data_IF_566361078471
#
_entry.id   IF_566361078471
#
_cell.length_a   1.000
_cell.length_b   1.000
_cell.length_c   1.000
_cell.angle_alpha   90.00
_cell.angle_beta   90.00
_cell.angle_gamma   90.00
#
_symmetry.space_group_name_H-M   'P 1'
#
loop_
_entity.id
_entity.type
_entity.pdbx_description
1 polymer ?
#
# COMPACT_ATOMS: atom_id res chain seq x y z
N UNK A 1 -9.14 2.74 -1.90
CA UNK A 1 -8.34 1.38 -2.69
C UNK A 1 -9.05 0.48 -1.94
N UNK A 2 -9.75 -0.93 -2.79
CA UNK A 2 -9.83 -2.79 -2.61
C UNK A 2 -8.38 -3.23 -2.31
N UNK A 3 -7.99 -3.78 -1.31
CA UNK A 3 -6.94 -4.43 -1.22
C UNK A 3 -7.29 -6.01 -1.27
N UNK A 4 -6.99 -6.60 -1.62
CA UNK A 4 -6.87 -8.17 -2.12
C UNK A 4 -5.87 -9.31 -1.23
N UNK A 5 -6.18 -9.88 -0.97
CA UNK A 5 -4.90 -10.67 0.23
C UNK A 5 -4.98 -11.77 -1.40
N UNK A 6 -3.65 -12.40 -1.62
CA UNK A 6 -3.71 -13.15 -2.61
C UNK A 6 -1.90 -14.18 -2.79
N UNK A 7 -1.52 -15.00 -1.33
CA UNK A 7 -0.01 -15.11 -1.22
C UNK A 7 0.48 -15.73 -2.64
N UNK A 8 1.71 -15.40 -2.78
CA UNK A 8 2.19 -16.29 -4.07
C UNK A 8 2.78 -17.54 -3.70
N UNK A 9 2.34 -18.45 -3.21
CA UNK A 9 2.62 -19.58 -2.52
C UNK A 9 3.55 -20.48 -3.13
N UNK A 10 4.29 -20.45 -4.45
CA UNK A 10 4.59 -20.82 -5.26
C UNK A 10 6.21 -20.42 -5.66
N UNK A 11 6.18 -18.97 -5.31
CA UNK A 11 7.31 -18.01 -5.09
C UNK A 11 8.65 -18.29 -4.36
N UNK A 12 9.52 -18.77 -4.73
CA UNK A 12 10.85 -19.42 -3.33
C UNK A 12 11.07 -18.25 -2.82
N UNK A 13 10.62 -17.04 -2.48
CA UNK A 13 10.52 -16.18 -1.14
C UNK A 13 9.47 -16.70 -0.31
N UNK A 14 8.48 -16.36 -0.95
CA UNK A 14 7.31 -16.84 -0.09
C UNK A 14 7.71 -17.99 0.85
N UNK A 15 8.11 -19.18 0.10
CA UNK A 15 8.64 -20.77 0.93
C UNK A 15 9.66 -20.59 1.33
N UNK A 16 10.57 -19.54 1.59
CA UNK A 16 11.70 -19.51 2.49
C UNK A 16 10.92 -18.72 3.53
N UNK A 17 9.91 -18.22 3.69
CA UNK A 17 9.44 -17.71 5.07
C UNK A 17 10.20 -17.13 5.56
N UNK A 18 11.30 -16.17 5.48
CA UNK A 18 12.37 -15.71 6.35
C UNK A 18 11.47 -14.48 6.94
N UNK A 19 11.38 -14.48 7.92
CA UNK A 19 10.74 -13.25 8.56
C UNK A 19 11.82 -11.76 9.25
N UNK A 20 10.96 -10.74 8.89
CA UNK A 20 11.40 -9.28 9.29
C UNK A 20 10.23 -8.63 10.45
N UNK A 21 10.98 -7.95 11.19
CA UNK A 21 10.12 -6.75 11.94
C UNK A 21 9.80 -5.27 10.88
N UNK A 22 8.64 -5.10 10.43
CA UNK A 22 9.19 -3.58 9.54
C UNK A 22 8.86 -2.88 9.76
N UNK A 23 10.13 -2.07 9.44
CA UNK A 23 10.72 -0.63 10.12
C UNK A 23 10.78 0.68 9.05
N UNK A 24 9.88 0.08 8.20
CA UNK A 24 9.95 0.93 6.85
C UNK A 24 9.18 0.40 5.62
N UNK A 25 8.88 1.29 4.56
CA UNK A 25 8.21 1.16 3.54
C UNK A 25 9.52 1.58 2.25
N UNK A 26 9.58 0.67 1.00
CA UNK A 26 10.11 1.27 0.12
C UNK A 26 9.04 0.82 -1.03
N UNK A 27 9.02 1.85 -1.73
CA UNK A 27 8.43 2.53 -2.89
C UNK A 27 9.16 2.20 -4.48
N UNK A 28 8.31 1.33 -4.88
CA UNK A 28 8.87 1.07 -6.47
C UNK A 28 7.75 1.20 -7.82
N UNK A 29 8.24 1.42 -8.78
CA UNK A 29 7.44 1.47 -9.89
C UNK A 29 8.06 0.09 -11.25
N UNK A 30 6.87 -0.64 -11.44
CA UNK A 30 6.97 -2.07 -11.58
C UNK A 30 7.69 -2.12 -13.65
N UNK A 31 8.21 -0.92 -13.85
CA UNK A 31 8.99 -0.99 -15.36
C UNK A 31 8.58 -1.95 -15.82
N UNK A 32 7.25 -2.21 -16.21
CA UNK A 32 6.50 -2.85 -16.94
C UNK A 32 5.24 -2.62 -17.22
N UNK A 33 5.05 -1.59 -18.50
CA UNK A 33 4.06 -1.06 -18.82
C UNK A 33 3.00 -1.73 -19.14
N UNK A 34 1.54 -1.22 -18.74
CA UNK A 34 0.56 -1.97 -18.80
C UNK A 34 0.30 -3.25 -17.92
N UNK A 35 1.05 -3.68 -17.20
CA UNK A 35 1.13 -4.91 -16.40
C UNK A 35 0.62 -4.33 -15.06
N UNK A 36 -0.80 -4.65 -14.67
CA UNK A 36 -2.05 -4.26 -13.45
C UNK A 36 -1.40 -4.84 -12.51
N UNK A 37 -2.19 -4.75 -11.22
CA UNK A 37 -2.04 -5.29 -10.00
C UNK A 37 -2.45 -7.08 -9.78
N UNK A 38 -3.16 -7.35 -10.31
CA UNK A 38 -4.22 -8.66 -10.45
C UNK A 38 -2.95 -9.49 -11.35
N UNK A 39 -2.28 -8.76 -12.21
CA UNK A 39 -1.48 -10.00 -13.19
C UNK A 39 -0.22 -10.38 -13.23
N UNK A 40 0.17 -9.90 -12.18
CA UNK A 40 1.07 -9.94 -11.53
C UNK A 40 1.60 -11.26 -10.61
N UNK A 41 0.09 -12.15 -10.51
CA UNK A 41 -0.01 -13.21 -9.53
C UNK A 41 0.67 -14.30 -10.27
N UNK A 42 -0.03 -14.44 -11.93
CA UNK A 42 0.00 -15.39 -12.62
C UNK A 42 1.63 -15.45 -13.26
N UNK A 43 2.30 -13.97 -12.68
CA UNK A 43 3.58 -13.73 -13.53
C UNK A 43 4.80 -14.32 -12.56
N UNK A 44 4.32 -14.26 -11.23
CA UNK A 44 5.51 -14.20 -10.18
C UNK A 44 4.90 -15.28 -9.37
N UNK A 45 3.75 -15.82 -8.91
CA UNK A 45 3.54 -17.30 -8.39
C UNK A 45 4.19 -18.64 -9.23
N UNK A 46 5.52 -18.13 -8.68
CA UNK A 46 6.58 -19.54 -9.79
C UNK A 46 7.50 -19.74 -9.05
N UNK A 47 7.85 -20.83 -9.29
CA UNK A 47 9.55 -21.31 -8.69
C UNK A 47 11.17 -20.83 -9.76
N UNK A 48 11.51 -20.16 -9.08
CA UNK A 48 12.84 -20.24 -10.27
C UNK A 48 13.69 -20.96 -9.73
N UNK A 49 13.65 -21.94 -9.07
CA UNK A 49 14.69 -23.04 -8.52
C UNK A 49 14.05 -24.10 -9.26
N UNK A 50 13.10 -24.23 -10.21
CA UNK A 50 12.37 -25.20 -10.21
C UNK A 50 12.00 -24.92 -12.00
N UNK A 51 12.90 -24.02 -12.47
CA UNK A 51 12.57 -22.90 -13.90
C UNK A 51 11.57 -22.80 -14.31
N UNK A 52 10.79 -22.58 -13.69
CA UNK A 52 9.46 -21.82 -13.93
C UNK A 52 9.97 -20.33 -14.41
N UNK A 53 10.37 -19.71 -13.69
CA UNK A 53 10.56 -18.30 -13.94
C UNK A 53 12.34 -18.66 -13.91
N UNK A 54 12.56 -16.70 -14.60
CA UNK A 54 13.85 -16.75 -15.00
C UNK A 54 14.50 -15.30 -13.69
N UNK A 55 13.64 -15.36 -12.77
CA UNK A 55 13.71 -13.93 -11.95
C UNK A 55 13.55 -14.84 -10.64
N UNK A 56 14.41 -14.10 -9.57
CA UNK A 56 14.62 -14.09 -8.41
C UNK A 56 14.00 -12.88 -7.54
N UNK A 57 13.07 -12.51 -7.41
CA UNK A 57 12.27 -11.23 -7.35
C UNK A 57 10.80 -11.45 -6.36
N UNK A 58 10.40 -11.03 -5.25
CA UNK A 58 9.25 -10.74 -4.55
C UNK A 58 8.96 -9.85 -3.75
N UNK A 59 7.39 -8.51 -3.91
CA UNK A 59 7.60 -7.57 -3.66
C UNK A 59 6.45 -8.22 -2.66
N UNK A 60 6.06 -7.29 -1.90
CA UNK A 60 4.72 -7.37 -0.89
C UNK A 60 3.39 -7.11 -0.98
N UNK A 61 3.65 -6.14 -2.42
CA UNK A 61 1.85 -5.52 -2.86
C UNK A 61 1.99 -4.77 -4.10
N UNK A 62 1.51 -4.98 -5.14
CA UNK A 62 1.10 -4.36 -6.10
C UNK A 62 -0.38 -3.37 -6.18
N UNK A 63 0.49 -2.48 -6.76
CA UNK A 63 -1.12 -1.37 -6.67
C UNK A 63 -1.05 -0.71 -8.21
N UNK A 64 -2.51 -0.35 -8.64
CA UNK A 64 -2.19 0.18 -9.78
C UNK A 64 -3.76 1.38 -9.48
N UNK A 65 -4.41 1.71 -10.06
CA UNK A 65 -5.38 3.27 -10.24
C UNK A 65 -6.74 2.52 -9.65
N UNK A 66 -6.87 1.07 -9.48
CA UNK A 66 -8.51 0.22 -9.24
C UNK A 66 -8.60 -0.51 -7.74
N UNK A 67 -7.16 -1.11 -7.44
CA UNK A 67 -6.84 -1.84 -6.31
C UNK A 67 -5.93 -1.84 -6.07
N UNK A 68 -5.39 -2.51 -5.18
CA UNK A 68 -4.05 -3.56 -4.88
C UNK A 68 -4.57 -4.88 -4.34
N UNK A 69 -2.97 -5.62 -4.79
CA UNK A 69 -2.98 -7.16 -4.44
C UNK A 69 -1.94 -6.98 -3.16
N UNK A 70 -1.85 -7.51 -2.20
CA UNK A 70 -1.00 -8.49 -1.47
C UNK A 70 -0.40 -9.68 -1.77
N UNK A 71 0.69 -9.93 -1.84
CA UNK A 71 1.33 -11.32 -2.22
C UNK A 71 2.32 -11.83 -1.48
N UNK A 72 2.91 -10.92 -0.78
CA UNK A 72 3.27 -11.60 0.31
C UNK A 72 3.02 -11.21 1.58
N UNK A 73 2.79 -11.86 2.97
CA UNK A 73 2.50 -11.29 4.11
C UNK A 73 3.65 -10.03 4.48
N UNK A 74 3.16 -9.08 5.08
CA UNK A 74 3.89 -7.99 5.22
C UNK A 74 5.07 -8.06 6.82
N UNK A 75 5.21 -9.31 6.99
CA UNK A 75 6.31 -9.63 8.01
C UNK A 75 7.01 -10.58 7.35
N UNK A 76 7.03 -10.92 6.13
CA UNK A 76 8.15 -11.83 5.66
C UNK A 76 9.19 -10.80 4.60
N UNK A 77 10.30 -11.52 4.95
CA UNK A 77 11.69 -10.78 4.25
C UNK A 77 11.38 -10.68 2.50
N UNK A 78 10.78 -9.96 2.02
CA UNK A 78 10.53 -9.47 0.48
C UNK A 78 12.07 -9.82 -0.15
N UNK A 79 12.37 -10.25 -1.35
CA UNK A 79 13.40 -10.20 -2.32
C UNK A 79 12.86 -8.96 -3.39
N UNK A 80 12.92 -7.81 -3.39
CA UNK A 80 12.50 -6.78 -3.74
C UNK A 80 13.86 -5.83 -3.88
N UNK A 81 14.77 -5.55 -2.85
CA UNK A 81 15.39 -4.14 -2.83
C UNK A 81 17.27 -4.14 -3.30
N UNK A 82 17.29 -5.63 -3.52
CA UNK A 82 19.18 -6.26 -4.04
C UNK A 82 19.74 -5.66 -2.64
N UNK A 83 19.23 -5.36 -1.56
CA UNK A 83 20.41 -5.32 -0.60
C UNK A 83 19.35 -5.22 1.10
N UNK A 84 20.32 -4.55 2.12
CA UNK A 84 19.82 -4.61 3.28
C UNK A 84 18.73 -4.26 3.35
N UNK A 85 17.68 -3.51 2.90
CA UNK A 85 16.59 -2.84 2.67
C UNK A 85 15.14 -4.01 2.88
N UNK A 86 15.78 -5.09 2.53
CA UNK A 86 15.21 -6.15 2.30
C UNK A 86 14.54 -7.13 3.61
N UNK A 87 15.20 -6.72 4.88
CA UNK A 87 15.51 -7.12 6.02
C UNK A 87 14.69 -6.17 6.92
N UNK A 88 14.20 -5.27 6.38
CA UNK A 88 13.55 -4.25 7.44
C UNK A 88 12.13 -3.30 6.55
N UNK A 89 12.41 -3.46 4.81
CA UNK A 89 10.89 -2.61 4.20
C UNK A 89 9.89 -3.84 4.00
N UNK A 90 9.26 -3.07 3.54
CA UNK A 90 7.70 -3.63 2.48
C UNK A 90 8.07 -2.36 1.46
N UNK A 91 8.27 -3.69 0.48
CA UNK A 91 7.96 -3.04 -1.22
C UNK A 91 6.65 -3.16 -1.39
N UNK A 92 6.73 -1.72 -1.48
CA UNK A 92 5.08 -2.26 -3.01
C UNK A 92 5.83 -1.34 -4.36
N UNK A 93 5.08 -2.00 -5.42
CA UNK A 93 5.06 -1.72 -6.60
C UNK A 93 4.06 -0.86 -6.86
N UNK A 94 4.32 0.22 -7.68
CA UNK A 94 3.06 1.06 -8.23
C UNK A 94 3.11 0.43 -9.71
N UNK A 95 2.28 0.13 -10.23
CA UNK A 95 1.87 -0.72 -11.42
C UNK A 95 2.12 0.77 -12.48
N UNK A 96 2.70 0.68 -13.37
CA UNK A 96 3.02 1.73 -15.07
C UNK A 96 1.57 0.85 -15.73
N UNK A 97 1.37 2.98 -16.12
CA UNK A 97 0.44 2.68 -17.44
C UNK A 97 0.52 1.85 -18.52
N UNK A 98 -0.36 1.37 -19.51
CA UNK A 98 -0.02 0.78 -20.85
C UNK A 98 -0.04 2.42 -21.61
N UNK A 99 0.27 1.89 -23.31
CA UNK A 99 0.57 2.78 -24.19
C UNK A 99 1.84 3.62 -24.02
N UNK A 100 3.33 3.52 -23.79
CA UNK A 100 4.51 3.52 -23.75
C UNK A 100 5.17 2.36 -23.42
N UNK A 101 6.88 2.49 -23.88
CA UNK A 101 7.28 1.68 -23.92
C UNK A 101 8.85 1.37 -23.52
N UNK A 102 9.63 0.79 -22.85
CA UNK A 102 11.37 1.48 -22.20
C UNK A 102 12.33 1.27 -23.52
N UNK A 103 12.63 1.77 -23.31
CA UNK A 103 14.02 1.66 -24.15
C UNK A 103 15.65 2.32 -23.71
N UNK A 104 16.41 1.00 -23.12
CA UNK A 104 16.95 1.11 -22.00
C UNK A 104 16.06 1.67 -20.76
N UNK A 105 16.49 2.74 -20.53
CA UNK A 105 16.41 4.15 -19.28
C UNK A 105 14.60 4.72 -18.93
N UNK A 106 14.65 5.02 -20.72
CA UNK A 106 13.62 6.01 -21.40
C UNK A 106 12.57 5.07 -21.45
N UNK A 107 11.57 5.98 -21.00
CA UNK A 107 10.28 5.93 -21.27
C UNK A 107 9.54 6.49 -22.96
N UNK A 108 9.48 5.77 -24.15
CA UNK A 108 9.55 6.23 -25.18
C UNK A 108 8.02 5.99 -25.55
N UNK A 109 7.14 6.94 -25.91
CA UNK A 109 5.65 7.22 -25.85
C UNK A 109 4.66 7.54 -24.92
N UNK A 110 5.37 7.83 -23.71
CA UNK A 110 5.12 8.14 -22.48
C UNK A 110 4.32 9.70 -23.22
N UNK A 111 2.87 9.88 -22.58
CA UNK A 111 2.25 10.89 -22.53
C UNK A 111 1.77 11.44 -21.17
N UNK A 112 2.33 12.42 -21.04
CA UNK A 112 2.24 12.70 -19.33
C UNK A 112 1.14 13.34 -19.42
N UNK A 113 0.21 14.07 -20.16
CA UNK A 113 -1.77 14.55 -20.53
C UNK A 113 -2.29 13.37 -20.18
N UNK A 114 -2.30 12.26 -21.30
CA UNK A 114 -3.02 11.10 -21.50
C UNK A 114 -2.75 10.40 -20.13
N UNK A 115 -1.34 10.37 -19.48
CA UNK A 115 -1.74 8.83 -18.19
C UNK A 115 -1.71 9.85 -17.08
N UNK A 116 -1.85 11.35 -16.97
CA UNK A 116 -2.67 11.97 -16.10
C UNK A 116 -3.63 11.34 -14.87
N UNK A 117 -4.64 11.21 -15.55
CA UNK A 117 -5.69 10.37 -14.67
C UNK A 117 -5.37 9.33 -13.85
N UNK A 118 -4.64 8.63 -14.82
CA UNK A 118 -4.23 7.18 -14.38
C UNK A 118 -3.16 7.45 -12.72
N UNK A 119 -2.03 8.17 -13.67
CA UNK A 119 -0.48 8.22 -12.50
C UNK A 119 -2.05 8.80 -10.98
N UNK A 120 -2.50 10.17 -11.25
CA UNK A 120 -3.02 9.87 -9.83
C UNK A 120 -3.39 9.58 -8.85
N UNK A 121 -4.44 8.23 -9.64
CA UNK A 121 -5.06 7.38 -9.33
C UNK A 121 -4.17 6.48 -8.42
N UNK A 122 -3.42 5.69 -9.74
CA UNK A 122 -2.13 5.04 -8.56
C UNK A 122 -1.80 5.45 -7.51
N UNK A 123 -0.81 6.70 -7.36
CA UNK A 123 -0.03 7.49 -6.95
C UNK A 123 -1.59 7.71 -5.35
N UNK A 124 -2.32 7.99 -5.69
CA UNK A 124 -3.45 8.22 -4.24
C UNK A 124 -3.80 6.90 -3.90
N UNK A 125 -3.92 5.63 -4.21
CA UNK A 125 -3.85 3.98 -4.27
C UNK A 125 -2.71 3.71 -3.18
N UNK A 126 -1.56 4.37 -3.71
CA UNK A 126 -0.07 3.89 -2.95
C UNK A 126 -0.13 4.82 -2.05
N UNK A 127 -0.25 5.95 -1.94
CA UNK A 127 -0.46 6.49 -0.68
C UNK A 127 -1.84 5.72 0.51
N UNK A 128 -2.82 5.51 0.31
CA UNK A 128 -3.80 5.20 1.26
C UNK A 128 -3.07 3.76 1.71
N UNK A 129 -2.68 2.76 0.48
CA UNK A 129 -1.43 1.88 1.41
C UNK A 129 -0.81 2.23 2.07
N UNK A 130 0.48 2.90 1.58
CA UNK A 130 1.17 3.04 2.97
C UNK A 130 0.97 3.91 4.43
N UNK A 131 -0.29 4.76 4.10
CA UNK A 131 -0.98 5.57 5.46
C UNK A 131 -1.56 4.00 6.13
N UNK A 132 -2.24 3.10 5.54
CA UNK A 132 -2.56 1.44 6.17
C UNK A 132 -1.18 0.97 6.87
N UNK A 133 -0.33 0.43 6.27
CA UNK A 133 1.01 -0.08 6.85
C UNK A 133 1.60 0.81 7.76
N UNK A 134 1.77 2.04 7.96
CA UNK A 134 2.07 3.10 8.71
C UNK A 134 1.52 2.91 10.41
N UNK A 135 0.23 3.00 10.00
CA UNK A 135 -1.11 2.45 11.22
C UNK A 135 -0.76 1.36 11.90
N UNK A 136 -0.12 -0.11 10.73
CA UNK A 136 -0.22 -1.26 11.13
C UNK A 136 0.89 -1.40 12.18
N UNK A 137 2.19 -0.73 11.62
CA UNK A 137 3.47 -1.19 12.39
C UNK A 137 4.45 0.53 12.64
N UNK A 138 3.28 1.32 13.29
CA UNK A 138 3.71 1.85 14.07
C UNK A 138 4.64 3.42 13.41
N UNK A 139 4.84 3.68 12.02
CA UNK A 139 5.39 3.94 11.02
C UNK A 139 4.87 5.29 10.94
N UNK A 140 5.85 6.66 10.26
CA UNK A 140 5.00 7.11 9.77
C UNK A 140 5.66 8.16 8.42
N UNK A 141 5.72 8.99 7.64
CA UNK A 141 6.11 9.33 5.95
C UNK A 141 7.64 9.62 5.95
N UNK A 142 8.41 9.77 7.32
CA UNK A 142 9.64 9.61 6.99
C UNK A 142 10.53 8.09 7.16
N UNK A 143 9.85 6.95 6.91
CA UNK A 143 9.91 5.52 7.17
C UNK A 143 9.59 5.33 5.68
N UNK A 144 9.36 6.07 5.15
CA UNK A 144 9.39 5.73 3.04
C UNK A 144 10.02 6.52 2.53
N UNK A 145 10.71 5.35 1.79
CA UNK A 145 11.57 5.86 0.84
C UNK A 145 11.29 5.11 -0.72
N UNK A 146 12.12 5.82 -1.90
CA UNK A 146 12.10 4.39 -2.93
C UNK A 146 13.76 3.73 -3.05
N UNK A 147 13.43 2.66 -3.86
CA UNK A 147 14.78 2.33 -4.32
C UNK A 147 15.96 3.36 -4.63
N UNK A 148 15.82 4.47 -5.22
CA UNK A 148 17.04 4.97 -5.71
C UNK A 148 17.23 5.73 -4.51
N UNK A 149 16.56 6.19 -3.55
CA UNK A 149 17.00 6.60 -2.04
C UNK A 149 17.57 5.40 -1.23
N UNK A 150 17.03 4.46 -1.46
CA UNK A 150 17.91 3.20 -0.32
C UNK A 150 19.09 3.00 -1.06
N UNK A 151 19.27 3.07 -2.32
CA UNK A 151 20.45 3.00 -3.41
C UNK A 151 21.76 4.11 -2.44
N UNK A 152 20.92 5.16 -2.50
CA UNK A 152 21.97 6.41 -2.17
C UNK A 152 22.46 6.31 -0.88
N UNK A 153 21.66 5.76 0.33
CA UNK A 153 22.41 5.62 1.35
C UNK A 153 22.29 4.05 1.68
N UNK A 154 23.12 3.03 0.61
CA UNK A 154 23.94 2.17 0.48
C UNK A 154 22.88 0.61 1.12
N UNK A 155 20.98 0.67 1.12
CA UNK A 155 20.83 -0.43 1.55
C UNK A 155 19.81 -1.53 0.30
N UNK A 156 19.81 -0.49 -0.64
CA UNK A 156 19.08 -0.86 -2.09
C UNK A 156 20.30 -1.35 -3.24
N UNK A 157 19.93 -1.91 -4.20
CA UNK A 157 20.57 -2.39 -5.26
C UNK A 157 20.36 -0.59 -6.21
N UNK A 158 21.59 -0.34 -6.99
CA UNK A 158 21.31 0.32 -7.85
C UNK A 158 20.14 1.08 -8.94
N UNK A 159 18.91 0.89 -8.49
CA UNK A 159 17.74 1.08 -9.26
C UNK A 159 17.22 2.20 -9.59
N UNK A 160 16.74 2.92 -10.12
CA UNK A 160 16.43 4.67 -10.57
C UNK A 160 14.63 4.29 -10.16
N UNK A 161 13.99 3.80 -9.91
CA UNK A 161 12.85 3.67 -9.46
C UNK A 161 12.43 4.44 -7.98
N UNK A 162 11.84 5.53 -7.97
CA UNK A 162 10.57 6.16 -9.02
C UNK A 162 11.03 7.36 -9.86
N UNK A 163 12.20 7.80 -9.73
CA UNK A 163 13.02 8.70 -10.19
C UNK A 163 12.55 9.32 -11.50
N UNK A 164 12.18 8.20 -12.87
CA UNK A 164 11.94 8.18 -13.78
C UNK A 164 10.29 8.74 -14.53
N UNK A 165 10.05 8.43 -13.11
CA UNK A 165 8.35 8.41 -13.42
C UNK A 165 7.67 9.68 -12.62
N UNK A 166 7.71 9.93 -11.54
CA UNK A 166 7.15 10.63 -10.71
C UNK A 166 7.13 11.98 -10.93
N UNK A 167 8.36 12.76 -11.56
CA UNK A 167 8.69 14.20 -12.19
C UNK A 167 8.04 14.40 -13.44
N UNK A 168 7.41 13.45 -14.15
CA UNK A 168 6.69 14.02 -15.16
C UNK A 168 5.37 14.05 -14.87
N UNK A 169 5.07 14.03 -13.57
CA UNK A 169 3.17 14.63 -13.36
C UNK A 169 3.18 15.45 -12.20
N UNK A 170 4.67 16.15 -11.79
CA UNK A 170 5.08 17.04 -10.74
C UNK A 170 5.48 16.61 -9.46
N UNK A 171 5.32 15.52 -9.57
CA UNK A 171 5.91 14.72 -8.30
C UNK A 171 7.09 14.54 -8.19
N UNK A 172 7.15 14.36 -6.85
CA UNK A 172 8.42 13.26 -6.10
C UNK A 172 8.33 12.46 -4.94
N UNK A 173 9.05 11.65 -4.44
CA UNK A 173 9.40 11.22 -2.70
C UNK A 173 8.62 12.67 -1.53
N UNK A 174 9.42 13.59 -1.72
CA UNK A 174 8.79 14.43 -0.71
C UNK A 174 7.28 14.85 -0.85
N UNK A 175 6.64 14.80 -2.18
CA UNK A 175 5.45 14.84 -2.25
C UNK A 175 4.54 13.86 -1.88
N UNK A 176 5.01 13.31 -2.32
CA UNK A 176 4.35 11.25 -1.79
C UNK A 176 4.67 11.36 -0.29
N UNK A 177 5.47 11.61 0.72
CA UNK A 177 5.81 11.54 1.70
C UNK A 177 4.95 12.78 2.60
N UNK A 178 4.24 13.94 2.20
CA UNK A 178 3.80 15.36 2.62
C UNK A 178 2.48 14.71 2.49
N UNK A 179 1.59 13.95 1.48
CA UNK A 179 0.53 13.11 1.38
C UNK A 179 0.38 12.15 2.17
N UNK A 180 1.15 11.21 2.58
CA UNK A 180 0.92 9.93 3.77
C UNK A 180 0.98 10.71 4.81
N UNK A 181 1.68 11.97 5.44
CA UNK A 181 1.60 12.59 6.70
C UNK A 181 0.16 12.80 6.51
N UNK A 182 -0.07 13.86 5.85
CA UNK A 182 -1.53 14.76 5.44
C UNK A 182 -2.53 13.67 5.64
N UNK A 183 -2.85 12.65 5.42
CA UNK A 183 -3.45 11.72 5.43
C UNK A 183 -3.66 10.34 6.86
N UNK A 184 -2.26 10.66 7.17
CA UNK A 184 -2.39 10.15 8.73
C UNK A 184 -2.86 10.82 9.88
N UNK A 185 -2.65 12.13 9.81
CA UNK A 185 -3.14 13.71 10.24
C UNK A 185 -4.65 13.81 10.50
N UNK A 186 -5.38 13.63 9.02
CA UNK A 186 -6.48 13.51 8.60
C UNK A 186 -7.22 12.52 9.61
N UNK A 187 -6.87 11.55 9.36
CA UNK A 187 -7.82 10.16 10.21
C UNK A 187 -7.32 10.24 11.88
N UNK A 188 -6.33 10.75 12.33
CA UNK A 188 -6.30 11.01 13.72
C UNK A 188 -7.45 12.06 14.23
N UNK A 189 -7.95 13.17 13.24
CA UNK A 189 -8.91 14.04 14.17
C UNK A 189 -10.20 13.08 13.92
N UNK A 190 -10.86 12.27 12.85
CA UNK A 190 -11.31 11.20 13.31
C UNK A 190 -11.97 10.40 14.18
N UNK A 191 -11.10 10.26 15.37
CA UNK A 191 -11.12 9.55 16.72
C UNK A 191 -10.86 9.84 17.85
N UNK A 192 -10.85 11.59 17.86
CA UNK A 192 -11.29 12.37 19.31
C UNK A 192 -12.07 13.35 19.10
N UNK A 193 -12.92 13.37 18.45
CA UNK A 193 -14.27 14.92 18.56
C UNK A 193 -16.01 14.20 17.99
N UNK A 194 -15.42 12.88 17.48
CA UNK A 194 -16.64 11.96 16.84
C UNK A 194 -18.10 11.70 18.08
N UNK A 195 -18.69 12.47 18.42
CA UNK A 195 -19.74 12.68 19.31
C UNK A 195 -20.42 11.49 18.87
N UNK A 196 -20.92 10.08 20.19
CA UNK A 196 -21.44 9.11 19.60
C UNK A 196 -23.22 9.08 20.19
N UNK A 197 -23.90 8.18 19.93
CA UNK A 197 -25.07 8.23 20.40
C UNK A 197 -25.21 6.93 21.38
N UNK A 198 -24.46 6.78 22.61
CA UNK A 198 -24.76 6.24 23.82
C UNK A 198 -25.93 5.71 24.52
N UNK A 199 -26.18 4.09 24.33
CA UNK A 199 -27.06 3.68 25.83
C UNK A 199 -26.33 3.05 26.23
N UNK A 200 -26.72 2.25 27.18
CA UNK A 200 -25.94 1.73 28.25
C UNK A 200 -25.59 0.40 28.06
N UNK A 201 -25.91 -0.27 26.89
CA UNK A 201 -25.08 -1.13 26.18
C UNK A 201 -24.38 -1.03 25.18
N UNK A 202 -24.28 -0.11 24.56
CA UNK A 202 -23.22 0.30 23.17
C UNK A 202 -23.38 1.73 23.12
N UNK A 203 -22.34 2.01 21.83
CA UNK A 203 -22.07 3.22 21.48
C UNK A 203 -22.72 3.37 20.11
N UNK A 204 -23.63 4.26 19.72
CA UNK A 204 -23.98 4.20 18.04
C UNK A 204 -23.71 6.10 17.51
N UNK A 205 -23.17 5.92 16.01
CA UNK A 205 -23.05 6.79 15.11
C UNK A 205 -24.08 7.16 14.63
N UNK A 206 -25.20 6.69 14.46
CA UNK A 206 -27.00 7.07 14.08
C UNK A 206 -27.75 6.83 15.30
N UNK A 207 -28.07 8.16 15.74
CA UNK A 207 -28.93 8.19 16.74
C UNK A 207 -30.20 7.10 16.53
N UNK A 208 -31.09 6.86 15.48
CA UNK A 208 -32.41 6.10 15.03
C UNK A 208 -31.43 4.19 15.41
N UNK A 209 -30.42 4.10 15.60
CA UNK A 209 -29.61 2.90 16.16
C UNK A 209 -29.69 2.70 17.31
N UNK A 210 -29.18 3.77 18.44
CA UNK A 210 -29.35 4.18 19.66
C UNK A 210 -31.29 3.56 19.99
N UNK A 211 -31.89 4.58 19.96
CA UNK A 211 -33.15 4.68 19.71
C UNK A 211 -33.75 3.07 19.53
N UNK A 212 -33.51 2.38 18.36
CA UNK A 212 -34.09 0.96 18.21
C UNK A 212 -33.57 -0.16 19.26
N UNK A 213 -32.15 0.22 20.00
CA UNK A 213 -31.85 -0.84 21.09
C UNK A 213 -31.89 -0.06 22.39
N UNK A 214 -32.41 1.15 22.87
CA UNK A 214 -33.08 1.84 23.84
C UNK A 214 -34.69 1.12 23.60
N UNK A 215 -35.46 0.83 22.84
CA UNK A 215 -36.61 0.54 22.75
C UNK A 215 -36.81 -1.34 22.65
N UNK A 216 -35.50 -1.67 21.82
CA UNK A 216 -35.51 -3.46 22.74
C UNK A 216 -35.24 -3.51 24.17
N UNK A 217 -34.28 -3.01 24.90
CA UNK A 217 -33.84 -2.79 26.35
C UNK A 217 -34.98 -2.40 27.04
N UNK A 218 -35.99 -1.51 26.61
CA UNK A 218 -37.08 -1.08 27.53
C UNK A 218 -38.35 -2.52 27.23
N UNK A 219 -38.47 -3.24 25.96
CA UNK A 219 -39.33 -4.12 25.82
C UNK A 219 -38.94 -5.24 26.92
N UNK A 220 -37.72 -5.38 26.99
CA UNK A 220 -37.15 -6.58 28.04
C UNK A 220 -36.66 -6.41 29.28
N UNK A 221 -37.71 -4.60 30.00
CA UNK A 221 -37.86 -4.60 31.34
C UNK A 221 -36.54 -3.53 32.14
N UNK A 222 -35.85 -3.23 30.94
CA UNK A 222 -34.54 -2.52 31.42
C UNK A 222 -35.10 -0.49 31.15
N UNK A 223 -34.71 -0.09 32.16
CA UNK A 223 -34.42 1.54 32.29
C UNK A 223 -33.30 1.92 30.95
N UNK A 224 -33.53 2.62 30.55
CA UNK A 224 -32.39 2.98 29.50
C UNK A 224 -32.58 4.61 29.06
N UNK A 225 -31.57 4.96 28.87
CA UNK A 225 -31.70 6.63 28.26
C UNK A 225 -30.01 6.78 26.98
N UNK A 226 -30.66 7.92 25.88
CA UNK A 226 -29.40 7.65 25.48
C UNK A 226 -28.86 9.41 25.67
N UNK A 227 -27.31 9.05 25.86
CA UNK A 227 -25.85 10.44 25.89
C UNK A 227 -25.69 10.79 24.27
N UNK A 228 -25.27 11.94 23.80
CA UNK A 228 -25.05 12.46 22.68
C UNK A 228 -23.51 12.76 23.60
N UNK A 229 -22.64 11.95 22.96
CA UNK A 229 -21.07 12.71 23.58
C UNK A 229 -20.22 12.03 22.97
#
# INVERSE_FOLDING_TARGET
MKLTIKYMTKNDCYKANAKINPSGIMIHSTVAPGVMAADWFNRWNKSFKAGEINIQACVHAFVDDKEAFQYLPWDHRGWHAGGKANNTHIGIEICEPAGFRYSGQNMVGYDEAKQEPYFRKAWQNAVELCVMLCRIYNLNEKDIICHSEGYKIGIASNHADITHWFPKHGEDMDSFRLAVHGALDEKTVAADDTKYYKVQVGAFLKKENAEAMLAKLKAVGFVGYIKYE
#
